data_IF_623343864113
#
_entry.id   IF_623343864113
#
_cell.length_a   1.000
_cell.length_b   1.000
_cell.length_c   1.000
_cell.angle_alpha   90.00
_cell.angle_beta   90.00
_cell.angle_gamma   90.00
#
_symmetry.space_group_name_H-M   'P 1'
#
loop_
_entity.id
_entity.type
_entity.pdbx_description
1 polymer ?
#
# COMPACT_ATOMS: atom_id res chain seq x y z
N UNK A 1 61.49 -48.25 3.91
CA UNK A 1 61.81 -46.90 2.97
C UNK A 1 60.46 -46.39 2.76
N UNK A 2 60.29 -44.96 3.47
CA UNK A 2 59.02 -44.76 3.74
C UNK A 2 59.55 -43.66 2.56
N UNK A 3 58.74 -42.98 1.28
CA UNK A 3 58.81 -42.05 0.27
C UNK A 3 57.73 -41.17 0.82
N UNK A 4 58.83 -39.92 1.44
CA UNK A 4 57.70 -39.01 1.69
C UNK A 4 57.06 -38.33 0.57
N UNK A 5 55.94 -38.20 0.26
CA UNK A 5 55.39 -38.00 -0.93
C UNK A 5 55.64 -35.87 -0.55
N UNK A 6 56.32 -35.29 -1.47
CA UNK A 6 56.86 -33.73 -1.11
C UNK A 6 55.32 -33.30 -1.02
N UNK A 7 54.85 -32.52 0.14
CA UNK A 7 53.80 -31.62 -0.14
C UNK A 7 53.79 -30.31 -0.79
N UNK A 8 53.71 -30.36 -2.05
CA UNK A 8 53.41 -29.30 -2.79
C UNK A 8 53.12 -27.79 -2.19
N UNK A 9 53.75 -26.77 -1.95
CA UNK A 9 52.92 -26.21 -1.01
C UNK A 9 52.72 -24.75 -1.98
N UNK A 10 51.55 -24.41 -1.59
CA UNK A 10 50.48 -23.47 -2.58
C UNK A 10 51.52 -22.17 -2.72
N UNK A 11 52.26 -21.54 -4.01
CA UNK A 11 52.66 -20.56 -4.24
C UNK A 11 51.58 -19.44 -4.52
N UNK A 12 52.54 -18.36 -3.54
CA UNK A 12 51.91 -16.66 -3.74
C UNK A 12 51.39 -16.14 -4.70
N UNK A 13 51.65 -16.68 -5.67
CA UNK A 13 51.28 -15.78 -7.31
C UNK A 13 50.09 -16.75 -7.14
N UNK A 14 49.93 -18.18 -7.11
CA UNK A 14 48.97 -18.95 -7.29
C UNK A 14 47.39 -18.34 -6.08
N UNK A 15 47.66 -17.90 -4.86
CA UNK A 15 46.61 -17.55 -4.11
C UNK A 15 46.15 -15.72 -4.54
N UNK A 16 46.99 -15.25 -5.21
CA UNK A 16 46.31 -13.81 -5.55
C UNK A 16 45.76 -13.87 -6.82
N UNK A 17 46.40 -14.91 -8.31
CA UNK A 17 45.53 -15.30 -8.96
C UNK A 17 43.64 -15.74 -8.59
N UNK A 18 43.64 -16.80 -7.57
CA UNK A 18 42.46 -17.39 -7.17
C UNK A 18 41.83 -15.92 -6.58
N UNK A 19 42.36 -15.46 -5.63
CA UNK A 19 41.74 -13.81 -5.11
C UNK A 19 41.27 -13.03 -6.25
N UNK A 20 42.22 -12.69 -7.06
CA UNK A 20 41.23 -11.92 -8.50
C UNK A 20 40.44 -12.14 -9.44
N UNK A 21 40.36 -13.45 -9.61
CA UNK A 21 39.61 -14.49 -10.45
C UNK A 21 38.09 -14.21 -9.61
N UNK A 22 37.85 -14.97 -8.00
CA UNK A 22 36.85 -14.66 -6.94
C UNK A 22 36.09 -13.61 -6.78
N UNK A 23 37.35 -12.45 -6.41
CA UNK A 23 36.88 -10.48 -6.63
C UNK A 23 35.66 -9.94 -7.86
N UNK A 24 36.85 -10.93 -9.22
CA UNK A 24 35.95 -10.37 -10.48
C UNK A 24 34.68 -10.90 -10.58
N UNK A 25 34.55 -12.28 -10.30
CA UNK A 25 33.34 -12.99 -10.43
C UNK A 25 32.02 -12.34 -9.17
N UNK A 26 32.62 -11.70 -7.91
CA UNK A 26 31.45 -11.31 -7.42
C UNK A 26 31.30 -10.11 -7.69
N UNK A 27 31.92 -9.09 -8.36
CA UNK A 27 31.61 -7.99 -9.14
C UNK A 27 30.51 -8.23 -9.87
N UNK A 28 30.96 -8.92 -10.80
CA UNK A 28 30.51 -9.13 -12.14
C UNK A 28 28.79 -9.90 -11.88
N UNK A 29 28.67 -10.54 -10.89
CA UNK A 29 27.12 -10.83 -10.28
C UNK A 29 26.61 -10.10 -9.69
N UNK A 30 27.64 -9.13 -8.58
CA UNK A 30 26.57 -7.56 -8.02
C UNK A 30 25.93 -6.69 -8.99
N UNK A 31 26.60 -6.80 -10.07
CA UNK A 31 26.13 -5.90 -11.52
C UNK A 31 25.19 -6.33 -11.64
N UNK A 32 24.75 -7.74 -12.43
CA UNK A 32 23.85 -8.22 -12.98
C UNK A 32 22.44 -8.66 -12.73
N UNK A 33 22.65 -8.18 -10.84
CA UNK A 33 21.17 -8.70 -10.86
C UNK A 33 19.81 -7.63 -10.03
N UNK A 34 19.91 -6.72 -10.97
CA UNK A 34 19.01 -5.32 -11.23
C UNK A 34 17.54 -6.05 -11.29
N UNK A 35 17.18 -6.68 -11.92
CA UNK A 35 15.65 -7.58 -12.40
C UNK A 35 15.77 -8.42 -10.89
N UNK A 36 16.77 -9.08 -10.59
CA UNK A 36 16.46 -9.96 -9.64
C UNK A 36 15.86 -9.70 -8.31
N UNK A 37 16.53 -8.57 -8.10
CA UNK A 37 16.32 -7.38 -6.69
C UNK A 37 14.66 -7.09 -6.84
N UNK A 38 14.39 -7.02 -8.30
CA UNK A 38 12.61 -6.01 -8.20
C UNK A 38 11.52 -7.22 -8.35
N UNK A 39 11.82 -8.59 -8.52
CA UNK A 39 11.12 -9.35 -8.40
C UNK A 39 11.22 -9.74 -6.71
N UNK A 40 12.45 -10.21 -6.31
CA UNK A 40 12.15 -10.27 -4.74
C UNK A 40 11.34 -8.91 -4.14
N UNK A 41 11.87 -7.62 -4.53
CA UNK A 41 11.01 -6.28 -3.62
C UNK A 41 9.23 -6.76 -4.32
N UNK A 42 8.72 -7.48 -5.36
CA UNK A 42 7.66 -7.21 -5.74
C UNK A 42 6.90 -8.97 -4.94
N UNK A 43 7.59 -9.80 -4.76
CA UNK A 43 7.36 -10.79 -3.82
C UNK A 43 6.92 -10.61 -2.53
N UNK A 44 7.85 -9.70 -2.05
CA UNK A 44 7.88 -8.64 -0.60
C UNK A 44 6.79 -8.33 -0.61
N UNK A 45 6.13 -7.14 -1.19
CA UNK A 45 5.16 -6.62 -1.33
C UNK A 45 3.69 -7.11 -1.21
N UNK A 46 4.10 -8.37 -2.51
CA UNK A 46 2.46 -9.23 -2.72
C UNK A 46 2.08 -9.66 -1.30
N UNK A 47 3.49 -10.57 -0.83
CA UNK A 47 3.47 -11.22 0.95
C UNK A 47 2.91 -9.83 1.81
N UNK A 48 2.97 -9.20 1.79
CA UNK A 48 2.52 -7.58 3.04
C UNK A 48 1.27 -7.62 2.77
N UNK A 49 0.53 -7.14 1.36
CA UNK A 49 -0.61 -7.28 1.02
C UNK A 49 -1.50 -8.78 1.15
N UNK A 50 -0.85 -9.78 1.25
CA UNK A 50 -1.83 -10.96 1.80
C UNK A 50 -1.94 -11.04 3.20
N UNK A 51 -0.88 -10.77 3.55
CA UNK A 51 -0.92 -10.46 5.44
C UNK A 51 -2.04 -9.86 5.74
N UNK A 52 -2.21 -8.59 4.89
CA UNK A 52 -3.33 -7.93 5.36
C UNK A 52 -4.45 -8.67 5.10
N UNK A 53 -4.61 -9.62 3.77
CA UNK A 53 -5.57 -10.20 3.33
C UNK A 53 -6.08 -11.26 4.66
N UNK A 54 -5.15 -11.79 5.44
CA UNK A 54 -5.38 -12.72 6.39
C UNK A 54 -5.98 -11.77 7.18
N UNK A 55 -5.41 -10.82 7.61
CA UNK A 55 -5.93 -10.09 8.92
C UNK A 55 -7.10 -9.38 8.76
N UNK A 56 -7.75 -9.11 7.33
CA UNK A 56 -9.17 -8.98 6.96
C UNK A 56 -9.90 -10.05 7.03
N UNK A 57 -9.65 -10.85 6.85
CA UNK A 57 -10.58 -12.51 6.96
C UNK A 57 -10.84 -12.86 8.29
N UNK A 58 -9.87 -12.55 9.48
CA UNK A 58 -9.86 -13.26 10.96
C UNK A 58 -10.82 -11.66 11.48
N UNK A 59 -10.49 -10.34 10.63
CA UNK A 59 -11.52 -9.65 11.27
C UNK A 59 -12.73 -9.16 11.65
N UNK A 60 -13.23 -9.58 10.07
CA UNK A 60 -14.43 -9.90 9.59
C UNK A 60 -15.47 -10.54 10.31
N UNK A 61 -14.30 -12.17 10.75
CA UNK A 61 -15.13 -13.13 10.89
C UNK A 61 -15.30 -12.90 12.99
N UNK A 62 -14.43 -11.93 13.27
CA UNK A 62 -14.15 -11.64 14.80
C UNK A 62 -15.29 -10.79 15.06
N UNK A 63 -15.30 -9.60 14.08
CA UNK A 63 -16.15 -8.27 14.30
C UNK A 63 -17.50 -8.69 13.84
N UNK A 64 -17.70 -9.29 12.57
CA UNK A 64 -19.02 -8.99 11.47
C UNK A 64 -18.70 -8.03 10.48
N UNK A 65 -17.78 -7.29 10.65
CA UNK A 65 -17.35 -6.50 9.56
C UNK A 65 -16.13 -6.28 8.77
N UNK A 66 -15.99 -5.47 7.66
CA UNK A 66 -14.42 -5.07 7.51
C UNK A 66 -14.27 -3.83 8.37
N UNK A 67 -13.26 -3.90 9.03
CA UNK A 67 -12.54 -2.13 9.32
C UNK A 67 -13.36 -1.31 8.48
N UNK A 68 -13.98 -0.28 9.81
CA UNK A 68 -14.57 0.96 9.66
C UNK A 68 -13.81 1.81 9.59
N UNK A 69 -14.09 2.74 8.66
CA UNK A 69 -13.56 3.92 8.34
C UNK A 69 -14.26 5.51 8.38
N UNK A 70 -14.12 6.28 9.45
CA UNK A 70 -15.49 7.09 9.69
C UNK A 70 -15.27 7.59 8.80
N UNK A 71 -16.28 9.44 8.78
CA UNK A 71 -17.05 9.90 7.79
C UNK A 71 -15.45 11.21 8.17
N UNK A 72 -14.93 11.44 6.45
CA UNK A 72 -13.75 12.13 6.26
C UNK A 72 -13.60 13.63 7.05
N UNK A 73 -12.45 14.29 7.94
CA UNK A 73 -13.09 15.65 8.70
C UNK A 73 -13.57 15.72 9.77
N UNK A 74 -13.94 14.61 10.35
CA UNK A 74 -14.23 14.56 11.54
C UNK A 74 -13.08 14.02 12.61
N UNK A 75 -13.19 14.12 13.78
CA UNK A 75 -11.84 14.09 15.34
C UNK A 75 -11.75 12.34 14.59
N UNK A 76 -13.09 11.85 14.88
CA UNK A 76 -12.78 10.31 15.21
C UNK A 76 -11.79 9.70 13.46
N UNK A 77 -11.61 10.19 12.43
CA UNK A 77 -10.89 9.89 11.57
C UNK A 77 -9.54 10.33 11.45
N UNK A 78 -9.34 11.01 12.54
CA UNK A 78 -7.51 11.21 12.81
C UNK A 78 -7.03 9.85 14.37
N UNK A 79 -8.07 9.41 14.59
CA UNK A 79 -7.54 8.37 15.71
C UNK A 79 -8.12 6.98 14.99
N UNK A 80 -9.19 6.69 14.02
CA UNK A 80 -9.70 5.49 13.54
C UNK A 80 -8.71 5.18 11.79
N UNK A 81 -8.06 3.80 11.85
CA UNK A 81 -8.11 3.71 10.17
C UNK A 81 -8.07 1.98 9.70
N UNK A 82 -8.19 1.57 8.77
CA UNK A 82 -8.02 0.41 8.39
C UNK A 82 -6.82 -0.72 9.01
N UNK A 83 -6.16 0.33 8.55
CA UNK A 83 -4.65 -1.00 8.82
C UNK A 83 -4.57 -0.83 10.71
N UNK A 84 -4.88 0.42 11.53
CA UNK A 84 -5.05 0.23 12.68
C UNK A 84 -6.13 -0.87 13.44
N UNK A 85 -7.22 -0.78 12.85
CA UNK A 85 -8.37 -1.70 13.32
C UNK A 85 -7.17 -3.41 13.15
N UNK A 86 -6.48 -3.61 12.30
CA UNK A 86 -5.91 -4.99 11.65
C UNK A 86 -4.47 -5.47 12.74
N UNK A 87 -4.44 -4.41 13.65
CA UNK A 87 -3.16 -4.60 14.45
C UNK A 87 -3.14 -5.66 15.01
N UNK A 88 -3.79 -5.80 15.60
CA UNK A 88 -4.58 -7.21 16.71
C UNK A 88 -3.91 -8.61 16.19
N UNK A 89 -4.71 -8.55 14.40
CA UNK A 89 -4.66 -9.62 13.80
C UNK A 89 -3.52 -9.52 13.69
N UNK A 90 -3.05 -8.90 12.70
CA UNK A 90 -1.60 -8.85 11.88
C UNK A 90 -0.42 -9.33 13.18
N UNK A 91 -0.44 -9.54 14.40
CA UNK A 91 0.53 -9.86 15.20
C UNK A 91 1.50 -9.17 15.91
N UNK A 92 1.55 -7.92 15.67
CA UNK A 92 2.90 -6.97 15.40
C UNK A 92 3.13 -6.76 17.03
N UNK A 93 4.02 -7.73 17.39
CA UNK A 93 3.90 -7.78 18.88
C UNK A 93 4.27 -6.37 19.80
N UNK A 94 4.95 -5.37 19.43
CA UNK A 94 4.71 -4.34 19.59
C UNK A 94 3.56 -4.04 18.99
N UNK A 95 2.81 -2.93 20.05
CA UNK A 95 1.55 -2.32 18.90
C UNK A 95 -0.24 -2.90 19.34
N UNK A 96 0.00 -4.06 20.04
CA UNK A 96 -1.11 -5.08 20.27
C UNK A 96 -2.06 -4.33 21.42
N UNK A 97 -1.35 -3.03 22.13
CA UNK A 97 -1.47 -2.63 23.13
C UNK A 97 -1.67 -1.02 22.84
N UNK A 98 -1.99 -0.62 21.98
CA UNK A 98 -2.77 0.62 20.89
C UNK A 98 -4.00 0.26 20.87
N UNK A 99 -4.49 -0.08 21.94
CA UNK A 99 -5.73 0.11 21.91
C UNK A 99 -6.95 1.20 22.30
N UNK A 100 -6.74 2.16 23.12
CA UNK A 100 -6.97 3.39 22.99
C UNK A 100 -6.90 4.71 21.93
N UNK A 101 -7.27 5.25 21.56
CA UNK A 101 -7.38 6.19 20.10
C UNK A 101 -6.70 7.39 20.10
N UNK A 102 -6.95 7.87 21.57
CA UNK A 102 -6.44 9.37 22.05
C UNK A 102 -5.72 9.28 22.91
N UNK A 103 -4.97 8.06 23.46
CA UNK A 103 -3.41 8.26 24.22
C UNK A 103 -3.36 7.40 23.95
N UNK A 104 -2.39 6.57 23.09
CA UNK A 104 -1.73 5.72 22.71
C UNK A 104 -0.18 5.55 23.66
N UNK A 105 -0.24 4.41 23.89
CA UNK A 105 0.92 4.34 24.88
C UNK A 105 2.58 4.85 24.36
N UNK A 106 2.78 5.64 25.63
CA UNK A 106 4.25 5.68 25.05
C UNK A 106 5.42 5.13 25.91
N UNK A 107 6.17 4.62 24.82
CA UNK A 107 7.32 3.37 25.15
C UNK A 107 8.23 3.87 25.26
N UNK A 108 8.73 3.42 26.26
CA UNK A 108 10.78 3.80 26.50
C UNK A 108 11.19 4.61 25.41
N UNK A 109 11.85 5.56 25.89
CA UNK A 109 12.78 6.67 25.07
C UNK A 109 11.73 7.55 24.63
N UNK A 110 10.46 7.70 24.67
CA UNK A 110 9.37 8.76 24.64
C UNK A 110 8.71 8.77 22.91
N UNK A 111 8.85 7.63 22.37
CA UNK A 111 8.14 7.08 21.49
C UNK A 111 6.77 6.80 21.47
N UNK A 112 6.00 7.39 20.99
CA UNK A 112 4.42 7.48 20.87
C UNK A 112 4.24 6.21 19.81
N UNK A 113 3.48 5.05 20.17
CA UNK A 113 3.10 4.09 19.48
C UNK A 113 2.76 4.57 18.19
N UNK A 114 1.57 5.09 18.35
CA UNK A 114 1.44 5.79 16.44
C UNK A 114 2.38 6.38 15.57
N UNK A 115 3.53 6.47 16.01
CA UNK A 115 4.63 7.41 15.52
C UNK A 115 5.57 6.21 15.04
N UNK A 116 5.58 5.05 14.91
CA UNK A 116 6.22 3.47 14.76
C UNK A 116 5.53 2.81 13.74
N UNK A 117 7.25 2.80 12.66
CA UNK A 117 6.85 2.16 11.50
C UNK A 117 6.35 0.63 11.91
N UNK A 118 5.84 0.06 11.03
CA UNK A 118 5.24 -1.29 10.76
C UNK A 118 5.90 -1.95 9.43
N UNK A 119 6.72 -2.88 9.67
CA UNK A 119 7.39 -3.48 8.72
C UNK A 119 6.61 -3.94 7.42
N UNK A 120 5.42 -4.47 8.24
CA UNK A 120 4.05 -4.89 7.18
C UNK A 120 3.48 -4.18 6.03
N UNK A 121 3.70 -3.05 6.68
CA UNK A 121 2.89 -1.95 5.93
C UNK A 121 3.89 -1.02 4.92
N UNK A 122 5.42 -1.22 4.54
CA UNK A 122 6.08 -0.49 3.38
C UNK A 122 6.58 -1.59 2.70
N UNK A 123 6.06 -0.94 1.46
CA UNK A 123 6.68 -2.16 0.45
C UNK A 123 8.06 -1.01 -0.02
N UNK A 124 9.05 -2.64 -0.05
CA UNK A 124 10.09 -2.14 -0.36
C UNK A 124 10.60 -1.84 -1.71
N UNK A 125 9.80 -1.67 -2.57
CA UNK A 125 10.37 -0.72 -4.09
C UNK A 125 9.57 0.86 -3.79
N UNK A 126 8.95 0.89 -2.56
CA UNK A 126 8.76 2.44 -2.29
C UNK A 126 9.80 2.93 -1.28
N UNK A 127 10.79 3.69 -2.28
CA UNK A 127 12.23 4.38 -1.90
C UNK A 127 12.32 5.16 -0.67
N UNK A 128 10.71 6.24 -0.75
CA UNK A 128 10.60 7.22 0.23
C UNK A 128 9.79 6.29 1.77
N UNK A 129 9.31 5.35 1.45
CA UNK A 129 8.73 4.53 2.64
C UNK A 129 10.12 3.42 3.15
N UNK A 130 10.97 3.04 2.42
CA UNK A 130 12.09 2.58 3.17
C UNK A 130 13.17 3.59 3.29
N UNK A 131 13.47 4.85 3.04
CA UNK A 131 13.92 5.60 3.50
C UNK A 131 13.59 6.44 4.95
N UNK A 132 12.06 5.72 5.58
CA UNK A 132 11.51 6.37 6.50
C UNK A 132 11.41 7.87 6.87
N UNK A 133 11.17 8.39 5.58
CA UNK A 133 10.38 9.61 5.32
C UNK A 133 9.35 10.06 6.48
N UNK A 134 8.71 9.35 6.86
CA UNK A 134 7.91 9.53 8.29
C UNK A 134 7.48 8.39 9.45
N UNK A 135 7.26 8.91 10.32
CA UNK A 135 7.12 8.13 11.69
C UNK A 135 6.72 6.37 11.47
N UNK A 136 4.99 7.05 11.01
CA UNK A 136 4.65 6.38 10.61
C UNK A 136 4.25 5.82 9.53
N UNK A 137 5.24 5.91 8.71
CA UNK A 137 4.77 5.41 6.44
C UNK A 137 3.65 4.56 6.79
N UNK A 138 3.18 4.71 5.55
CA UNK A 138 2.59 3.66 4.51
C UNK A 138 2.59 3.42 3.36
N UNK A 139 2.45 2.23 2.58
CA UNK A 139 2.17 1.97 1.32
C UNK A 139 1.44 1.48 0.94
N UNK A 140 0.35 1.10 1.54
CA UNK A 140 -0.87 0.25 1.43
C UNK A 140 -1.62 0.34 1.83
N UNK A 141 -2.23 0.98 1.14
CA UNK A 141 -4.02 1.81 1.47
C UNK A 141 -5.70 0.93 0.91
N UNK A 142 -6.41 1.41 1.60
CA UNK A 142 -8.00 0.68 1.36
C UNK A 142 -8.24 1.63 0.21
N UNK A 143 -9.02 0.93 -0.48
CA UNK A 143 -10.24 1.19 -1.27
C UNK A 143 -11.50 1.63 -0.83
N UNK A 144 -11.68 3.13 -1.48
CA UNK A 144 -12.50 3.52 -1.23
C UNK A 144 -14.06 3.60 -2.59
N UNK A 145 -13.25 3.17 -3.63
CA UNK A 145 -14.28 2.98 -4.43
C UNK A 145 -13.35 3.58 -5.81
N UNK A 146 -14.48 4.19 -6.86
CA UNK A 146 -13.99 4.75 -8.05
C UNK A 146 -14.53 6.62 -8.40
N UNK A 147 -15.34 6.57 -7.30
CA UNK A 147 -15.67 7.84 -7.44
C UNK A 147 -14.96 8.47 -6.46
N UNK A 148 -14.80 10.24 -6.46
CA UNK A 148 -14.06 11.56 -6.08
C UNK A 148 -13.87 11.51 -4.73
N UNK A 149 -15.86 11.58 -4.21
CA UNK A 149 -15.77 11.01 -2.68
C UNK A 149 -16.15 10.17 -2.08
N UNK A 150 -15.40 8.76 -2.74
CA UNK A 150 -15.71 7.56 -1.83
C UNK A 150 -16.01 6.98 -1.30
N UNK A 151 -17.57 7.14 -1.46
CA UNK A 151 -18.52 6.36 -1.57
C UNK A 151 -19.52 4.91 -2.13
N UNK A 152 -18.73 4.37 -2.59
CA UNK A 152 -19.07 3.19 -3.22
C UNK A 152 -17.89 1.77 -3.03
N UNK A 153 -16.76 2.16 -2.57
CA UNK A 153 -15.90 1.06 -2.26
C UNK A 153 -16.09 0.16 -1.25
N UNK A 154 -15.22 -0.94 -0.83
CA UNK A 154 -15.38 -1.67 0.46
C UNK A 154 -15.20 -1.09 1.56
N UNK A 155 -14.07 -0.14 1.66
CA UNK A 155 -13.54 0.94 2.59
C UNK A 155 -14.34 2.54 2.74
N UNK A 156 -15.86 2.58 1.89
CA UNK A 156 -15.81 3.57 1.82
C UNK A 156 -16.69 4.49 3.48
N UNK A 157 -15.89 6.10 3.75
CA UNK A 157 -16.31 6.80 4.81
C UNK A 157 -17.37 6.27 5.20
N UNK A 158 -17.83 6.41 6.40
CA UNK A 158 -19.48 6.07 7.01
C UNK A 158 -20.12 4.77 7.05
N UNK A 159 -19.42 4.56 6.15
CA UNK A 159 -20.39 3.10 5.84
C UNK A 159 -19.38 1.78 6.24
N UNK A 160 -20.48 0.93 6.70
CA UNK A 160 -19.73 -0.72 7.29
C UNK A 160 -20.34 -1.45 6.17
N UNK A 161 -19.20 -2.68 5.86
CA UNK A 161 -19.53 -3.58 4.98
C UNK A 161 -19.04 -4.80 6.12
N UNK A 162 -19.33 -5.94 5.31
CA UNK A 162 -18.88 -7.25 5.81
C UNK A 162 -18.56 -8.07 4.06
N UNK A 163 -17.57 -9.28 4.54
CA UNK A 163 -17.60 -10.18 3.55
C UNK A 163 -18.89 -10.57 3.34
N UNK A 164 -19.38 -10.95 4.12
CA UNK A 164 -20.61 -11.88 3.71
C UNK A 164 -21.59 -11.30 3.25
N UNK A 165 -21.70 -9.94 3.17
CA UNK A 165 -22.57 -8.88 2.66
C UNK A 165 -22.10 -8.71 0.78
N UNK A 166 -21.12 -9.09 0.85
CA UNK A 166 -20.06 -8.90 -0.90
C UNK A 166 -20.10 -10.18 -1.44
N UNK A 167 -19.93 -11.25 -0.47
CA UNK A 167 -20.04 -12.72 -0.86
C UNK A 167 -21.49 -12.91 -1.21
N UNK A 168 -22.88 -11.93 -1.09
CA UNK A 168 -23.88 -12.86 -1.65
C UNK A 168 -24.47 -11.90 -3.17
N UNK A 169 -23.48 -10.79 -3.37
CA UNK A 169 -23.04 -10.85 -4.98
C UNK A 169 -22.15 -11.07 -5.63
N UNK A 170 -21.50 -12.18 -5.59
CA UNK A 170 -20.23 -12.95 -5.89
C UNK A 170 -19.40 -11.55 -6.23
N UNK A 171 -19.33 -10.73 -5.22
CA UNK A 171 -18.33 -9.89 -5.54
C UNK A 171 -16.71 -10.41 -4.71
N UNK A 172 -16.43 -11.05 -3.89
CA UNK A 172 -15.54 -10.71 -3.37
C UNK A 172 -14.01 -11.06 -4.06
N UNK A 173 -14.44 -12.02 -5.18
CA UNK A 173 -13.30 -12.60 -5.69
C UNK A 173 -13.04 -11.12 -7.45
N UNK A 174 -14.00 -9.83 -7.35
CA UNK A 174 -13.50 -9.18 -8.11
C UNK A 174 -13.69 -7.70 -7.43
N UNK A 175 -13.78 -7.68 -6.07
CA UNK A 175 -13.58 -6.30 -5.48
C UNK A 175 -11.91 -5.80 -4.67
N UNK A 176 -11.37 -5.01 -4.87
CA UNK A 176 -10.21 -4.22 -4.93
C UNK A 176 -10.31 -4.30 -3.23
N UNK A 177 -9.80 -4.81 -2.29
CA UNK A 177 -9.16 -4.39 -0.70
C UNK A 177 -8.55 -2.88 -0.64
N UNK A 178 -7.01 -3.22 -0.91
CA UNK A 178 -6.31 -2.77 -0.45
C UNK A 178 -5.17 -2.39 -1.75
N UNK A 179 -4.58 -1.59 -2.05
CA UNK A 179 -3.30 -1.57 -3.20
C UNK A 179 -2.06 -0.74 -2.38
N UNK A 180 -1.24 -0.96 -3.60
CA UNK A 180 -0.04 0.00 -3.08
C UNK A 180 -0.03 1.37 -3.71
N UNK A 181 0.18 2.62 -2.99
CA UNK A 181 0.23 4.30 -3.11
C UNK A 181 1.75 4.58 -3.02
N UNK A 182 2.59 5.30 -3.49
CA UNK A 182 3.85 5.57 -3.31
C UNK A 182 3.95 6.67 -1.81
N UNK A 183 4.68 6.32 -1.29
CA UNK A 183 4.97 7.93 0.10
C UNK A 183 5.20 9.19 -0.46
N UNK A 184 5.14 10.13 -0.21
CA UNK A 184 5.55 11.86 -0.50
C UNK A 184 6.93 11.58 0.21
N UNK A 185 7.24 12.78 -0.66
CA UNK A 185 8.90 13.18 -0.04
C UNK A 185 8.95 14.03 0.98
N UNK A 186 7.88 14.10 2.17
CA UNK A 186 7.62 15.51 2.85
C UNK A 186 7.61 16.76 1.97
N UNK A 187 8.50 17.50 1.17
CA UNK A 187 8.63 18.53 0.87
C UNK A 187 7.68 18.42 -0.25
N UNK A 188 7.28 19.66 -1.00
CA UNK A 188 5.92 19.59 -2.16
C UNK A 188 6.32 19.21 -3.00
N UNK A 189 6.16 18.78 -3.96
CA UNK A 189 6.83 17.85 -5.51
C UNK A 189 5.43 17.51 -6.29
N UNK A 190 5.62 17.47 -7.80
CA UNK A 190 5.00 16.94 -8.72
C UNK A 190 4.84 15.68 -9.29
N UNK A 191 5.21 14.89 -7.92
CA UNK A 191 5.77 13.10 -7.77
C UNK A 191 4.24 12.60 -7.90
N UNK A 192 4.20 11.50 -8.77
CA UNK A 192 3.15 10.41 -8.40
C UNK A 192 2.50 9.82 -6.95
N UNK A 193 3.64 10.30 -5.94
CA UNK A 193 3.63 9.94 -4.31
C UNK A 193 3.14 11.36 -3.78
N UNK A 194 3.23 12.13 -4.61
CA UNK A 194 2.44 13.25 -3.69
C UNK A 194 0.99 14.23 -4.64
N UNK A 195 0.30 14.93 -4.09
CA UNK A 195 -0.69 15.77 -4.35
C UNK A 195 -0.80 17.23 -4.52
N UNK A 196 -1.30 17.34 -5.30
CA UNK A 196 -2.28 18.82 -5.52
C UNK A 196 -2.89 19.31 -4.47
N UNK A 197 -3.41 20.32 -3.48
CA UNK A 197 -4.52 20.96 -2.98
C UNK A 197 -5.56 21.72 -3.65
N UNK A 198 -6.69 21.64 -3.76
CA UNK A 198 -7.47 21.76 -4.64
C UNK A 198 -8.92 22.30 -3.99
N UNK A 199 -9.41 23.65 -4.67
CA UNK A 199 -10.78 24.01 -4.40
C UNK A 199 -11.94 22.58 -4.06
N UNK A 200 -12.68 23.05 -3.21
CA UNK A 200 -13.69 22.41 -2.90
C UNK A 200 -15.26 22.21 -4.01
N UNK A 201 -15.87 21.83 -4.07
CA UNK A 201 -15.18 19.63 -3.99
C UNK A 201 -14.71 19.31 -5.03
N UNK A 202 -14.18 18.59 -5.36
CA UNK A 202 -13.31 17.25 -6.44
C UNK A 202 -14.60 16.73 -6.98
N UNK A 203 -15.54 17.19 -8.26
CA UNK A 203 -16.18 16.90 -8.80
C UNK A 203 -15.95 15.48 -9.47
N UNK A 204 -17.18 14.78 -10.41
CA UNK A 204 -16.71 13.46 -10.96
C UNK A 204 -16.14 13.21 -12.36
N UNK A 205 -15.45 14.87 -12.42
CA UNK A 205 -14.31 15.28 -13.38
C UNK A 205 -13.39 15.15 -13.34
N UNK A 206 -12.71 14.56 -12.08
CA UNK A 206 -11.92 14.65 -11.27
C UNK A 206 -11.29 15.63 -11.19
N UNK A 207 -9.47 16.09 -10.91
CA UNK A 207 -8.71 17.24 -10.72
C UNK A 207 -9.16 18.47 -11.40
N UNK A 208 -8.99 19.50 -10.84
CA UNK A 208 -9.33 20.86 -11.95
C UNK A 208 -7.84 20.78 -12.39
N UNK A 209 -7.54 21.67 -12.97
CA UNK A 209 -6.67 22.82 -13.91
C UNK A 209 -5.46 23.25 -12.52
N UNK A 210 -3.96 22.43 -12.64
CA UNK A 210 -3.47 22.25 -11.20
C UNK A 210 -2.25 23.41 -11.29
N UNK A 211 -2.41 24.80 -12.49
CA UNK A 211 -1.35 25.45 -12.70
C UNK A 211 -0.94 26.13 -11.68
N UNK A 212 -1.68 26.38 -10.57
CA UNK A 212 -2.17 27.54 -9.70
C UNK A 212 -1.96 26.59 -8.08
N UNK A 213 -2.07 25.09 -8.14
CA UNK A 213 -2.01 24.76 -7.16
C UNK A 213 -0.95 24.48 -6.09
N UNK A 214 -1.59 24.50 -4.84
CA UNK A 214 -0.53 24.33 -3.96
C UNK A 214 -0.10 22.57 -4.19
N UNK A 215 0.84 22.09 -4.31
CA UNK A 215 1.46 20.88 -3.88
C UNK A 215 2.06 20.65 -2.68
N UNK A 216 1.53 19.04 -2.01
CA UNK A 216 1.93 18.73 -0.62
C UNK A 216 2.77 17.27 -0.63
N UNK A 217 3.41 17.25 -0.05
CA UNK A 217 4.60 16.26 -0.10
C UNK A 217 4.35 15.18 0.94
N UNK A 218 3.31 15.03 2.23
CA UNK A 218 3.02 14.35 3.00
C UNK A 218 1.75 13.03 2.95
N UNK A 219 1.68 12.67 1.59
CA UNK A 219 1.16 11.17 1.26
C UNK A 219 1.64 10.27 2.04
N UNK A 220 0.68 9.69 2.47
CA UNK A 220 1.35 8.35 3.36
C UNK A 220 2.09 8.39 4.91
N UNK A 221 1.51 9.68 5.60
CA UNK A 221 2.65 9.86 6.48
C UNK A 221 2.16 9.43 7.77
N UNK A 222 1.07 8.51 7.69
CA UNK A 222 0.61 8.06 8.75
C UNK A 222 -0.18 6.79 8.65
N UNK A 223 -0.11 5.57 9.43
CA UNK A 223 -1.67 4.22 9.19
C UNK A 223 -2.10 4.74 10.29
N UNK A 224 -2.00 5.65 10.86
CA UNK A 224 -3.13 6.05 12.27
C UNK A 224 -4.20 6.70 11.47
N UNK A 225 -4.14 7.40 10.81
CA UNK A 225 -5.35 8.19 10.30
C UNK A 225 -6.18 7.56 9.01
N UNK A 226 -7.18 7.94 8.96
CA UNK A 226 -8.14 7.48 7.80
C UNK A 226 -8.01 9.12 6.95
N UNK A 227 -8.13 8.87 5.67
CA UNK A 227 -7.78 9.92 5.04
C UNK A 227 -7.23 9.82 3.53
N UNK A 228 -7.55 10.57 2.76
CA UNK A 228 -7.05 10.68 1.13
C UNK A 228 -5.25 10.67 1.18
N UNK A 229 -5.02 11.64 2.20
CA UNK A 229 -3.60 11.73 2.51
C UNK A 229 -2.93 10.46 2.94
N UNK A 230 -3.61 9.66 3.66
CA UNK A 230 -3.43 8.77 4.56
C UNK A 230 -3.47 7.11 3.94
N UNK A 231 -4.58 6.39 4.57
CA UNK A 231 -4.79 5.11 4.58
C UNK A 231 -5.92 5.17 3.43
N UNK A 232 -6.67 5.63 2.54
CA UNK A 232 -7.38 5.60 1.52
C UNK A 232 -6.77 5.97 0.02
N UNK A 233 -7.12 5.21 -1.01
CA UNK A 233 -7.27 5.46 -2.34
C UNK A 233 -8.26 5.35 -3.01
N UNK A 234 -8.50 5.57 -4.47
CA UNK A 234 -9.60 5.07 -5.17
C UNK A 234 -9.04 4.82 -6.22
N UNK A 235 -10.01 3.95 -7.52
CA UNK A 235 -9.89 3.65 -8.92
C UNK A 235 -10.46 4.52 -9.83
N UNK A 236 -11.05 5.89 -9.33
CA UNK A 236 -10.81 6.42 -10.29
C UNK A 236 -10.39 7.49 -11.55
N UNK A 237 -8.92 6.90 -11.29
CA UNK A 237 -7.52 7.29 -12.34
C UNK A 237 -6.92 5.96 -12.16
N UNK A 238 -6.46 5.60 -13.55
CA UNK A 238 -5.76 4.32 -13.79
C UNK A 238 -4.02 4.51 -12.98
N UNK A 239 -3.57 2.97 -12.43
CA UNK A 239 -2.63 2.88 -11.71
C UNK A 239 -1.20 3.88 -12.25
N UNK A 240 -1.12 4.38 -11.29
CA UNK A 240 0.46 5.22 -11.79
C UNK A 240 -0.20 6.31 -12.56
N UNK A 241 -1.23 6.78 -12.47
CA UNK A 241 -1.69 8.39 -13.52
C UNK A 241 -1.10 8.94 -12.58
N UNK A 242 -0.94 10.20 -12.54
CA UNK A 242 -0.30 11.44 -12.12
C UNK A 242 -1.36 12.71 -12.97
N UNK A 243 -1.90 14.08 -12.46
CA UNK A 243 -1.25 14.01 -10.67
C UNK A 243 -2.63 13.72 -10.60
N UNK A 244 -2.19 13.07 -8.83
CA UNK A 244 -3.65 13.34 -7.69
C UNK A 244 -3.75 14.52 -6.89
N UNK A 245 -5.18 14.92 -6.73
CA UNK A 245 -5.39 15.76 -6.19
C UNK A 245 -6.46 15.55 -5.19
N UNK A 246 -6.08 16.53 -3.72
CA UNK A 246 -7.01 16.54 -2.52
C UNK A 246 -7.64 17.64 -2.08
N UNK A 247 -9.27 17.99 -2.37
CA UNK A 247 -9.79 19.24 -2.05
C UNK A 247 -9.34 19.54 -0.63
N UNK A 248 -9.37 21.15 -0.37
CA UNK A 248 -9.14 21.65 1.09
C UNK A 248 -9.81 21.02 1.91
N UNK A 249 -11.11 20.80 2.23
CA UNK A 249 -11.66 20.47 3.38
C UNK A 249 -11.56 18.27 3.52
N UNK A 250 -10.87 18.14 2.55
CA UNK A 250 -10.44 16.60 2.54
C UNK A 250 -11.50 15.78 2.65
N UNK A 251 -12.86 16.46 1.78
CA UNK A 251 -13.59 15.33 1.48
C UNK A 251 -14.05 14.84 -0.06
N UNK A 252 -13.13 15.06 -0.55
CA UNK A 252 -13.33 14.40 -2.03
C UNK A 252 -11.73 14.62 -2.60
N UNK A 253 -11.24 13.35 -3.22
CA UNK A 253 -9.80 13.59 -3.72
C UNK A 253 -10.04 13.03 -4.79
N UNK A 254 -8.97 12.29 -5.87
CA UNK A 254 -8.15 11.87 -7.06
C UNK A 254 -7.05 11.39 -6.42
N UNK A 255 -7.48 10.45 -5.65
CA UNK A 255 -5.94 9.35 -5.08
C UNK A 255 -5.56 8.01 -5.89
N UNK A 256 -5.39 7.70 -6.86
CA UNK A 256 -4.92 6.86 -7.49
C UNK A 256 -3.71 5.58 -6.68
N UNK A 257 -3.89 4.64 -7.46
CA UNK A 257 -2.96 3.46 -7.12
C UNK A 257 -1.58 3.68 -7.56
N UNK A 258 -0.84 3.71 -6.83
CA UNK A 258 0.61 4.13 -7.60
C UNK A 258 1.75 3.04 -6.47
N UNK A 259 2.59 2.41 -7.50
CA UNK A 259 4.11 1.66 -6.92
C UNK A 259 4.95 2.08 -7.61
N UNK A 260 6.47 1.79 -7.24
CA UNK A 260 7.80 1.56 -7.38
C UNK A 260 7.68 0.42 -8.50
N UNK A 261 7.13 -0.09 -8.67
CA UNK A 261 7.19 -1.15 -9.55
C UNK A 261 7.15 -0.87 -10.74
N UNK A 262 7.52 -1.57 -11.91
CA UNK A 262 8.33 -0.77 -13.62
C UNK A 262 6.37 -1.06 -14.41
N UNK A 263 5.62 -0.14 -14.37
CA UNK A 263 4.37 -0.01 -15.03
C UNK A 263 3.16 -0.85 -14.13
N UNK A 264 3.15 -0.87 -13.11
CA UNK A 264 2.27 -2.06 -12.55
C UNK A 264 2.33 -1.51 -10.75
N UNK A 265 1.08 -2.27 -10.50
CA UNK A 265 0.72 -2.10 -9.20
C UNK A 265 -0.13 -3.95 -8.21
N UNK A 266 0.43 -3.73 -7.21
CA UNK A 266 -0.62 -4.76 -7.16
C UNK A 266 -1.45 -3.90 -6.15
N UNK A 267 -2.80 -5.13 -6.37
CA UNK A 267 -3.93 -5.01 -5.68
C UNK A 267 -4.35 -6.55 -4.57
N UNK A 268 -4.83 -6.19 -3.14
CA UNK A 268 -5.08 -6.81 -2.69
C UNK A 268 -6.90 -6.84 -3.39
N UNK A 269 -7.10 -8.13 -3.68
CA UNK A 269 -8.81 -8.66 -3.51
C UNK A 269 -9.33 -8.95 -2.17
N UNK A 270 -10.63 -8.70 -2.06
CA UNK A 270 -11.34 -9.30 -0.88
C UNK A 270 -11.46 -10.99 -0.64
N UNK A 271 -10.88 -11.52 -1.26
CA UNK A 271 -10.97 -13.01 -1.67
C UNK A 271 -9.51 -13.46 -0.66
N UNK A 272 -9.00 -12.03 -0.49
CA UNK A 272 -7.41 -12.42 -0.05
C UNK A 272 -6.54 -12.82 -1.28
N UNK A 273 -6.79 -12.42 -2.39
CA UNK A 273 -5.59 -13.05 -3.46
C UNK A 273 -5.05 -11.61 -4.12
N UNK A 274 -3.77 -11.99 -4.44
CA UNK A 274 -3.19 -10.42 -4.33
C UNK A 274 -2.81 -10.70 -6.04
N UNK A 275 -3.35 -9.94 -6.76
CA UNK A 275 -3.10 -9.35 -8.67
C UNK A 275 -2.53 -8.32 -8.82
N UNK A 276 -1.53 -8.58 -9.45
CA UNK A 276 -0.73 -7.22 -10.75
C UNK A 276 -1.40 -6.74 -11.60
N UNK A 277 -1.99 -5.24 -11.69
CA UNK A 277 -2.27 -4.75 -13.14
C UNK A 277 -1.39 -3.62 -13.41
N UNK A 278 -1.19 -3.66 -14.45
CA UNK A 278 -0.81 -2.84 -15.91
C UNK A 278 -1.37 -1.39 -15.27
N UNK A 279 -0.13 -0.13 -15.29
CA UNK A 279 -0.55 1.17 -15.39
C UNK A 279 -1.24 1.47 -16.98
N UNK A 280 -1.47 0.82 -17.67
CA UNK A 280 -2.63 0.75 -18.91
C UNK A 280 -3.51 -0.12 -19.22
N UNK A 281 -4.10 -0.69 -18.10
CA UNK A 281 -4.93 -1.32 -17.77
C UNK A 281 -6.51 -0.20 -18.43
N UNK A 282 -7.42 -1.10 -19.23
CA UNK A 282 -9.19 -0.47 -19.38
C UNK A 282 -9.27 -0.19 -18.42
N UNK A 283 -9.78 1.93 -17.97
CA UNK A 283 -10.22 2.36 -17.21
C UNK A 283 -11.29 2.13 -16.31
N UNK A 284 -11.96 1.41 -17.63
CA UNK A 284 -13.69 0.74 -17.05
C UNK A 284 -13.69 -0.20 -16.47
N UNK A 285 -12.55 -1.28 -16.70
CA UNK A 285 -12.36 -2.48 -16.06
C UNK A 285 -11.73 -2.08 -14.91
N UNK A 286 -10.56 -1.19 -14.44
CA UNK A 286 -9.94 -0.92 -13.25
C UNK A 286 -11.14 -0.50 -12.30
N UNK A 287 -12.46 0.17 -12.81
CA UNK A 287 -13.56 1.19 -11.88
C UNK A 287 -14.36 0.15 -11.26
N UNK A 288 -14.64 -1.04 -12.52
CA UNK A 288 -15.32 -2.16 -11.98
C UNK A 288 -14.79 -3.20 -11.00
N UNK A 289 -13.26 -2.94 -10.68
CA UNK A 289 -12.42 -4.01 -9.51
C UNK A 289 -13.22 -2.69 -8.36
N UNK A 290 -13.46 -1.39 -8.34
CA UNK A 290 -13.30 -0.99 -7.00
C UNK A 290 -14.27 -0.94 -6.52
N UNK A 291 -15.48 -1.35 -6.83
CA UNK A 291 -16.86 -1.65 -6.29
C UNK A 291 -17.05 -2.86 -6.29
N UNK A 292 -17.74 -2.93 -4.72
CA UNK A 292 -18.66 -4.67 -4.62
C UNK A 292 -19.53 -4.89 -5.28
N UNK A 293 -19.85 -5.68 -6.16
CA UNK A 293 -21.07 -6.15 -6.68
C UNK A 293 -22.31 -6.50 -5.88
N UNK A 294 -23.30 -5.31 -5.77
CA UNK A 294 -24.60 -5.68 -5.33
C UNK A 294 -24.87 -7.11 -5.47
N UNK A 295 -25.80 -7.29 -4.25
CA UNK A 295 -26.29 -8.65 -4.32
C UNK A 295 -27.63 -8.70 -4.85
N UNK A 296 -27.90 -8.75 -6.42
CA UNK A 296 -28.65 -8.67 -6.90
C UNK A 296 -28.93 -8.61 -8.41
N UNK A 297 -28.13 -8.03 -8.99
CA UNK A 297 -27.53 -7.34 -10.16
C UNK A 297 -27.92 -7.84 -11.55
N UNK A 298 -27.76 -9.96 -11.70
CA UNK A 298 -27.86 -10.55 -12.28
C UNK A 298 -29.02 -11.80 -12.23
N UNK A 299 -30.03 -10.91 -13.09
CA UNK A 299 -31.35 -11.91 -13.58
C UNK A 299 -32.03 -11.22 -14.48
N UNK A 300 -31.70 -10.57 -15.08
CA UNK A 300 -32.14 -10.12 -17.00
C UNK A 300 -30.91 -10.26 -17.79
N UNK A 301 -30.87 -11.11 -18.16
CA UNK A 301 -30.38 -11.58 -19.51
C UNK A 301 -30.41 -13.05 -19.99
N UNK A 302 -31.44 -13.28 -20.88
CA UNK A 302 -31.66 -14.15 -21.52
C UNK A 302 -32.36 -13.55 -23.21
N UNK A 303 -31.72 -13.76 -23.97
CA UNK A 303 -31.51 -13.24 -25.00
C UNK A 303 -33.15 -12.96 -26.20
#
# INVERSE_FOLDING_TARGET
>A
MSKHKGRDGISLVEVIIVLVVLSCFVLIMAMRMPRQREVARRVSCQKNLMQIGVALAIYDRSIGHLPFVPELGTDASQHTSPLRALLSELSVPDLRDVTDPEHPPVREAGFVAREQQVPGFICPSDPNATAGTFPATISYRANAGDTTDGQNGAFSPGHKMSLAEVEGGNGLEFTAAFSERLVGTNPPSRSLANYAEVSDPITAKGCPPLETATWKGDAGASWYTSGWRSTLYQHAITPNAAPSCIAKNERSAEMGASSGHLGTVNVLILDGAVRTYSATVDPQIWRKLATPHPAGSEKSSTP
#
